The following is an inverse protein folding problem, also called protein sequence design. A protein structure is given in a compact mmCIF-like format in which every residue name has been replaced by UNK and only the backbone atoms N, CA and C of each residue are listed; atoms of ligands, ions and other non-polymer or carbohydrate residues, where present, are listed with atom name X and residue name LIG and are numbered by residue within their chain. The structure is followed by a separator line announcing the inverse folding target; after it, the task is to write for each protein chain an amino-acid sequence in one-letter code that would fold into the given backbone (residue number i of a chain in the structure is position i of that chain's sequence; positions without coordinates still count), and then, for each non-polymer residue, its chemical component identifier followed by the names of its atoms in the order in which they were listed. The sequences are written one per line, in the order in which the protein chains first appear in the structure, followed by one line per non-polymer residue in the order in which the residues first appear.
data_IF_561015158044
#
_entry.id   IF_561015158044
#
_cell.length_a   1.000
_cell.length_b   1.000
_cell.length_c   1.000
_cell.angle_alpha   90.00
_cell.angle_beta   90.00
_cell.angle_gamma   90.00
#
_symmetry.space_group_name_H-M   'P 1'
#
loop_
_entity.id
_entity.type
_entity.pdbx_description
1 polymer ?
#
# COMPACT_ATOMS: atom_id res chain seq x y z
N UNK A 1 -0.58 -8.27 17.64
CA UNK A 1 -2.08 -8.36 16.44
C UNK A 1 -2.53 -9.52 16.16
N UNK A 2 -3.83 -9.47 16.63
CA UNK A 2 -4.92 -10.79 16.64
C UNK A 2 -4.91 -11.05 14.82
N UNK A 3 -5.13 -10.37 14.13
CA UNK A 3 -5.55 -9.78 12.72
C UNK A 3 -5.43 -8.72 11.88
N UNK A 4 -5.23 -8.96 10.36
CA UNK A 4 -5.28 -7.54 9.86
C UNK A 4 -6.01 -7.34 8.53
N UNK A 5 -6.63 -6.51 8.55
CA UNK A 5 -7.16 -6.39 6.98
C UNK A 5 -6.52 -5.64 6.38
N UNK A 6 -6.61 -5.59 5.26
CA UNK A 6 -5.46 -4.93 3.88
C UNK A 6 -6.46 -4.72 2.70
N UNK A 7 -6.70 -3.61 2.47
CA UNK A 7 -7.06 -2.93 0.94
C UNK A 7 -5.87 -2.43 0.14
N UNK A 8 -5.05 -3.41 -0.51
CA UNK A 8 -3.87 -2.54 -0.50
C UNK A 8 -3.88 -1.98 -2.18
N UNK A 9 -3.74 -0.93 -2.59
CA UNK A 9 -4.06 -0.03 -3.72
C UNK A 9 -2.42 -0.04 -4.64
N UNK A 10 -1.87 -0.79 -5.32
CA UNK A 10 -1.44 -0.90 -6.28
C UNK A 10 -0.99 0.18 -7.21
N UNK A 11 -0.38 1.04 -7.64
CA UNK A 11 0.14 1.50 -8.44
C UNK A 11 0.74 0.94 -9.79
N UNK A 12 0.89 1.73 -11.26
CA UNK A 12 1.24 1.07 -12.50
C UNK A 12 2.82 1.18 -12.28
N UNK A 13 3.26 1.98 -11.84
CA UNK A 13 5.33 1.52 -11.53
C UNK A 13 5.46 0.26 -11.18
N UNK A 14 4.76 -0.63 -9.89
CA UNK A 14 4.81 -1.35 -9.21
C UNK A 14 5.06 -2.99 -10.93
N UNK A 15 4.68 -2.47 -11.58
CA UNK A 15 4.41 -3.57 -13.34
C UNK A 15 5.60 -3.47 -14.21
N UNK A 16 6.05 -2.06 -13.93
CA UNK A 16 7.43 -2.03 -15.01
C UNK A 16 7.00 -0.47 -15.25
N UNK A 17 8.05 -0.43 -16.28
CA UNK A 17 7.60 1.65 -17.22
C UNK A 17 6.62 1.23 -18.29
N UNK A 18 6.97 -0.25 -18.83
CA UNK A 18 5.56 -0.28 -20.22
C UNK A 18 3.90 -0.13 -19.41
N UNK A 19 3.62 -0.47 -18.29
CA UNK A 19 2.79 -0.31 -17.56
C UNK A 19 2.29 0.96 -17.39
N UNK A 20 3.43 1.68 -16.93
CA UNK A 20 2.80 3.46 -16.34
C UNK A 20 3.01 4.27 -18.06
N UNK A 21 3.45 3.72 -19.19
CA UNK A 21 3.50 4.49 -20.58
C UNK A 21 2.21 4.05 -21.11
N UNK A 22 1.54 2.72 -20.30
CA UNK A 22 0.22 2.52 -21.14
C UNK A 22 -0.71 3.19 -20.42
N UNK A 23 -0.83 2.93 -18.85
CA UNK A 23 -1.37 4.66 -18.65
C UNK A 23 -1.73 5.64 -18.69
N UNK A 24 -0.59 6.17 -19.24
CA UNK A 24 -0.65 7.82 -19.96
C UNK A 24 -1.00 7.38 -21.33
N UNK A 25 -0.87 6.51 -21.89
CA UNK A 25 -1.61 6.67 -23.43
C UNK A 25 -3.03 6.21 -23.45
N UNK A 26 -3.52 5.43 -22.32
CA UNK A 26 -4.63 5.30 -22.26
C UNK A 26 -5.87 6.24 -21.67
N UNK A 27 -5.17 7.12 -20.73
CA UNK A 27 -5.65 8.28 -20.42
C UNK A 27 -5.68 9.59 -21.79
N UNK A 28 -4.84 9.67 -22.30
CA UNK A 28 -4.67 10.46 -23.51
C UNK A 28 -5.91 10.21 -24.55
N UNK A 29 -5.96 8.91 -24.67
CA UNK A 29 -6.82 8.30 -25.45
C UNK A 29 -8.18 8.56 -25.04
N UNK A 30 -8.17 8.35 -23.90
CA UNK A 30 -10.07 8.34 -22.84
C UNK A 30 -10.27 10.03 -23.71
N UNK A 31 -9.38 11.03 -22.83
CA UNK A 31 -9.73 12.31 -23.46
C UNK A 31 -9.77 12.96 -24.44
N UNK A 32 -9.51 11.86 -25.69
CA UNK A 32 -9.68 12.46 -27.20
C UNK A 32 -10.99 11.34 -27.41
N UNK A 33 -11.56 10.94 -26.59
CA UNK A 33 -12.45 9.91 -26.92
C UNK A 33 -12.55 8.41 -28.17
N UNK A 34 -10.62 8.41 -28.15
CA UNK A 34 -10.26 7.15 -29.00
C UNK A 34 -10.51 5.57 -28.37
N UNK A 35 -10.55 5.22 -29.68
CA UNK A 35 -10.30 3.45 -29.22
C UNK A 35 -9.33 3.25 -27.95
N UNK A 36 -9.43 2.58 -26.87
CA UNK A 36 -8.41 2.36 -25.79
C UNK A 36 -8.39 0.61 -25.86
N UNK A 37 -7.09 0.31 -25.75
CA UNK A 37 -6.69 -1.37 -25.71
C UNK A 37 -6.03 -1.21 -24.90
N UNK A 38 -6.09 -2.63 -23.90
CA UNK A 38 -5.30 -2.92 -22.93
C UNK A 38 -4.05 -3.90 -22.85
N UNK A 39 -3.13 -3.52 -22.88
CA UNK A 39 -1.44 -4.30 -23.16
C UNK A 39 -0.78 -5.05 -22.49
N UNK A 40 -0.91 -4.73 -20.87
CA UNK A 40 -0.10 -4.47 -19.66
C UNK A 40 -1.17 -5.30 -18.70
N UNK A 41 -2.14 -4.43 -18.58
CA UNK A 41 -2.84 -4.86 -18.02
C UNK A 41 -4.29 -5.82 -18.37
N UNK A 42 -5.41 -6.36 -17.42
CA UNK A 42 -6.44 -7.14 -18.04
C UNK A 42 -7.53 -6.28 -18.17
N UNK A 43 -7.64 -5.15 -18.07
CA UNK A 43 -8.90 -4.57 -18.15
C UNK A 43 -8.19 -2.67 -18.84
N UNK A 44 -8.61 -2.26 -19.36
CA UNK A 44 -8.49 -0.71 -19.16
C UNK A 44 -7.80 -0.06 -17.83
N UNK A 45 -6.93 0.40 -17.53
CA UNK A 45 -6.23 1.27 -16.18
C UNK A 45 -7.04 2.59 -15.48
N UNK A 46 -6.90 3.54 -17.32
CA UNK A 46 -7.45 4.22 -17.35
C UNK A 46 -8.62 4.95 -16.92
N UNK A 47 -8.70 6.24 -15.38
CA UNK A 47 -9.82 5.88 -14.77
C UNK A 47 -10.76 5.10 -14.06
N UNK A 48 -9.93 3.58 -13.70
CA UNK A 48 -10.76 2.49 -13.29
C UNK A 48 -9.64 2.33 -12.13
N UNK A 49 -10.58 1.24 -11.56
CA UNK A 49 -9.82 0.34 -10.19
C UNK A 49 -9.91 -1.27 -11.12
N UNK A 50 -8.49 -2.09 -10.82
CA UNK A 50 -9.17 -3.13 -11.17
C UNK A 50 -9.01 -4.28 -10.07
N UNK A 51 -9.43 -4.82 -9.54
CA UNK A 51 -9.69 -5.65 -8.24
C UNK A 51 -8.62 -7.24 -8.62
N UNK A 52 -7.70 -6.76 -9.24
CA UNK A 52 -7.18 -8.04 -9.62
C UNK A 52 -5.42 -7.83 -10.04
N UNK A 53 -4.20 -8.64 -9.18
CA UNK A 53 -3.31 -8.39 -9.55
C UNK A 53 -2.85 -9.85 -9.12
N UNK A 54 -1.92 -10.37 -10.74
CA UNK A 54 -1.23 -11.47 -10.98
C UNK A 54 -2.23 -12.59 -11.02
N UNK A 55 -1.83 -13.59 -11.17
CA UNK A 55 -3.08 -14.61 -11.44
C UNK A 55 -3.63 -15.06 -10.23
N UNK A 56 -4.82 -15.83 -10.58
CA UNK A 56 -5.92 -16.58 -9.46
C UNK A 56 -5.22 -17.84 -9.15
N UNK A 57 -5.17 -18.12 -7.75
CA UNK A 57 -4.98 -18.94 -7.44
C UNK A 57 -7.10 -19.70 -7.31
N UNK A 58 -6.74 -21.03 -7.12
CA UNK A 58 -8.32 -21.92 -7.05
C UNK A 58 -9.08 -21.54 -6.24
N UNK A 59 -8.77 -20.97 -5.11
CA UNK A 59 -9.33 -20.35 -3.60
C UNK A 59 -9.99 -18.99 -3.92
N UNK A 60 -9.66 -18.64 -4.84
CA UNK A 60 -10.24 -17.06 -4.86
C UNK A 60 -9.34 -15.74 -5.14
N UNK A 61 -8.05 -16.15 -4.05
CA UNK A 61 -7.24 -15.48 -3.83
C UNK A 61 -6.32 -15.32 -5.27
N UNK A 62 -5.43 -13.79 -5.66
CA UNK A 62 -4.22 -13.85 -6.12
C UNK A 62 -3.33 -14.27 -5.73
N UNK A 63 -2.11 -14.64 -6.52
CA UNK A 63 -0.83 -14.53 -6.41
C UNK A 63 -0.18 -13.71 -5.05
N UNK A 64 -0.49 -12.50 -5.60
CA UNK A 64 0.12 -11.08 -4.70
C UNK A 64 -0.39 -11.29 -3.23
N UNK A 65 -2.13 -11.28 -3.33
CA UNK A 65 -2.31 -10.92 -1.93
C UNK A 65 -2.08 -12.10 -1.20
N UNK A 66 -1.86 -13.88 -1.33
CA UNK A 66 -0.81 -14.56 -0.79
C UNK A 66 0.25 -14.43 -0.45
N UNK A 67 0.78 -13.87 -1.37
CA UNK A 67 2.55 -13.18 -1.23
C UNK A 67 2.65 -12.25 0.36
N UNK A 68 1.28 -11.36 0.05
CA UNK A 68 1.29 -10.72 0.97
C UNK A 68 1.31 -10.99 2.72
N UNK A 69 -0.07 -11.87 2.68
CA UNK A 69 0.11 -12.97 3.82
C UNK A 69 1.45 -13.63 3.81
N UNK A 70 1.68 -14.43 3.35
CA UNK A 70 3.14 -15.13 3.66
C UNK A 70 4.07 -14.22 3.71
N UNK A 71 4.28 -12.93 3.20
CA UNK A 71 5.74 -12.29 3.55
C UNK A 71 5.63 -11.86 4.93
N UNK A 72 4.15 -11.13 4.92
CA UNK A 72 3.90 -10.42 6.37
C UNK A 72 4.19 -11.38 7.32
N UNK A 73 3.86 -12.40 7.59
CA UNK A 73 4.14 -13.50 8.40
C UNK A 73 5.24 -13.69 8.70
N UNK A 74 6.47 -13.75 7.61
CA UNK A 74 7.77 -14.31 7.38
C UNK A 74 8.26 -12.68 8.23
N UNK A 75 7.79 -11.65 7.68
CA UNK A 75 8.96 -10.67 8.24
C UNK A 75 8.67 -10.29 9.70
N UNK A 76 7.52 -10.37 10.49
CA UNK A 76 7.17 -10.37 11.60
C UNK A 76 7.24 -11.48 12.82
N UNK A 77 7.86 -12.81 12.18
CA UNK A 77 8.13 -13.98 12.81
C UNK A 77 6.93 -14.43 13.78
N UNK A 78 6.18 -14.22 13.71
CA UNK A 78 4.62 -14.53 13.87
C UNK A 78 3.59 -15.20 13.03
N UNK A 79 2.70 -15.69 13.76
CA UNK A 79 1.57 -16.46 12.85
C UNK A 79 0.32 -15.56 13.23
N UNK A 80 0.11 -14.41 12.54
CA UNK A 80 -0.63 -13.15 12.16
C UNK A 80 -2.26 -13.81 11.22
N UNK A 81 -3.40 -13.37 11.79
CA UNK A 81 -4.39 -13.99 10.89
C UNK A 81 -4.61 -12.26 9.56
N UNK A 82 -3.86 -12.81 8.20
CA UNK A 82 -3.90 -11.22 7.66
C UNK A 82 -4.91 -11.74 6.37
N UNK A 83 -6.00 -11.11 5.98
CA UNK A 83 -6.51 -10.74 4.56
C UNK A 83 -6.08 -9.58 3.83
N UNK A 84 -6.27 -10.02 2.52
CA UNK A 84 -5.55 -8.68 1.36
C UNK A 84 -6.64 -9.08 0.32
N UNK A 85 -7.16 -7.74 -0.58
CA UNK A 85 -7.65 -7.27 -1.38
C UNK A 85 -6.59 -6.56 -2.28
N UNK A 86 -6.00 -7.12 -3.09
CA UNK A 86 -5.23 -6.39 -3.94
C UNK A 86 -5.75 -5.55 -5.36
N UNK A 87 -5.79 -4.11 -5.64
CA UNK A 87 -6.34 -3.43 -6.80
C UNK A 87 -5.24 -2.75 -7.28
N UNK A 88 -5.56 -2.46 -8.72
CA UNK A 88 -4.92 -2.09 -9.34
C UNK A 88 -5.33 -0.59 -9.63
N UNK A 89 -4.46 0.88 -9.22
CA UNK A 89 -5.35 1.74 -9.73
C UNK A 89 -4.77 2.46 -10.50
N UNK A 90 -5.96 4.00 -10.96
CA UNK A 90 -4.73 4.66 -12.36
C UNK A 90 -3.87 5.66 -11.64
N UNK A 91 -2.75 5.53 -10.71
CA UNK A 91 -1.84 5.93 -10.09
C UNK A 91 -0.15 5.35 -10.61
N UNK A 92 0.72 6.76 -10.78
CA UNK A 92 1.88 6.35 -11.58
C UNK A 92 2.77 5.55 -10.72
N UNK A 93 3.00 6.18 -9.31
CA UNK A 93 4.07 5.83 -8.35
C UNK A 93 3.64 6.00 -6.79
N UNK A 94 3.84 5.02 -6.26
CA UNK A 94 3.69 5.09 -4.17
C UNK A 94 2.68 4.29 -4.20
N UNK A 95 2.53 2.69 -3.66
CA UNK A 95 1.87 2.26 -3.11
C UNK A 95 0.78 3.06 -2.43
N UNK A 96 -0.50 2.63 -1.70
CA UNK A 96 -1.20 3.04 -1.01
C UNK A 96 -2.09 2.12 0.11
N UNK A 97 -2.54 1.76 0.73
CA UNK A 97 -3.21 0.90 1.96
C UNK A 97 -4.11 1.33 2.62
N UNK A 98 -5.13 0.85 3.16
CA UNK A 98 -6.27 1.01 3.91
C UNK A 98 -6.34 -0.28 4.89
N UNK A 99 -5.58 -0.18 6.08
CA UNK A 99 -5.16 -1.04 6.45
C UNK A 99 -5.96 -1.00 7.78
N UNK A 100 -6.87 -2.32 8.43
CA UNK A 100 -7.42 -2.07 9.89
C UNK A 100 -6.89 -3.21 10.42
N UNK A 101 -6.43 -3.00 11.39
CA UNK A 101 -5.61 -3.71 12.69
C UNK A 101 -6.29 -4.43 13.75
N UNK A 102 -6.22 -5.53 14.01
CA UNK A 102 -6.75 -6.16 15.12
C UNK A 102 -6.09 -6.58 16.61
N UNK A 103 -5.99 -5.85 17.50
CA UNK A 103 -5.22 -6.15 18.83
C UNK A 103 -5.41 -7.06 19.89
N UNK A 104 -4.99 -7.44 20.74
CA UNK A 104 -5.27 -8.21 21.74
C UNK A 104 -6.06 -7.75 22.94
N UNK A 105 -5.20 -6.39 22.94
CA UNK A 105 -5.67 -5.35 23.93
C UNK A 105 -5.81 -3.53 23.17
N UNK A 106 -6.58 -3.19 24.11
CA UNK A 106 -6.73 -1.86 23.71
C UNK A 106 -5.44 -1.15 23.25
N UNK A 107 -5.41 -0.45 22.23
CA UNK A 107 -4.18 0.21 21.51
C UNK A 107 -4.77 1.59 21.14
N UNK A 108 -4.03 2.65 22.91
CA UNK A 108 -4.59 4.02 22.81
C UNK A 108 -4.23 4.83 21.51
N UNK A 109 -4.61 5.36 21.01
CA UNK A 109 -4.23 6.16 19.25
C UNK A 109 -3.01 6.94 19.65
N UNK A 110 -2.84 7.89 20.68
CA UNK A 110 -2.06 8.51 20.88
C UNK A 110 -0.78 7.75 21.40
N UNK A 111 -0.69 6.87 21.87
CA UNK A 111 0.29 6.02 21.70
C UNK A 111 0.80 5.08 20.47
N UNK A 112 -0.35 4.95 19.50
CA UNK A 112 0.21 4.35 18.39
C UNK A 112 0.84 5.30 17.55
N UNK A 113 0.47 6.65 17.56
CA UNK A 113 1.07 7.87 16.94
C UNK A 113 2.86 8.12 17.33
N UNK A 114 2.25 8.07 18.68
CA UNK A 114 3.82 8.17 19.54
C UNK A 114 5.11 7.03 19.38
N UNK A 115 4.32 5.51 18.91
CA UNK A 115 5.25 4.81 18.36
C UNK A 115 5.80 4.81 16.74
N UNK A 116 5.01 5.23 16.10
CA UNK A 116 5.04 5.09 14.84
C UNK A 116 5.76 6.30 14.36
N UNK A 117 5.64 7.79 14.77
CA UNK A 117 6.78 8.43 14.51
C UNK A 117 8.29 8.09 15.32
N UNK A 118 8.43 7.25 16.49
CA UNK A 118 9.58 7.13 16.89
C UNK A 118 10.26 6.19 15.73
N UNK A 119 9.33 5.39 15.12
CA UNK A 119 9.96 3.84 14.00
C UNK A 119 10.36 4.54 12.95
N UNK A 120 11.56 3.84 12.83
CA UNK A 120 12.74 4.48 11.94
C UNK A 120 12.32 4.50 10.52
N UNK A 121 12.13 5.41 9.45
CA UNK A 121 11.44 5.38 8.13
C UNK A 121 9.95 5.32 8.10
N UNK A 122 9.41 5.50 9.43
CA UNK A 122 7.88 6.08 9.58
C UNK A 122 7.47 7.50 9.90
N UNK A 123 6.81 8.32 9.19
CA UNK A 123 6.33 9.42 9.57
C UNK A 123 4.74 9.45 9.50
N UNK A 124 4.19 9.99 10.99
CA UNK A 124 2.66 9.90 11.01
C UNK A 124 2.37 11.77 9.70
N UNK A 125 1.71 12.12 9.29
CA UNK A 125 1.04 12.94 8.93
C UNK A 125 -1.06 13.11 9.02
N UNK A 126 -1.27 13.34 10.01
CA UNK A 126 -2.49 13.15 10.65
C UNK A 126 -3.25 14.43 11.26
N UNK A 127 -3.54 15.55 10.47
CA UNK A 127 -4.13 16.63 10.62
C UNK A 127 -5.82 16.13 10.52
N UNK A 128 -6.90 16.68 10.97
CA UNK A 128 -8.17 16.34 11.15
C UNK A 128 -8.90 17.41 10.38
N UNK A 129 -8.33 18.37 9.71
CA UNK A 129 -8.75 19.49 8.80
C UNK A 129 -8.35 18.89 7.29
N UNK A 130 -9.03 19.45 6.58
CA UNK A 130 -9.09 18.99 5.04
C UNK A 130 -7.68 18.96 3.79
N UNK A 131 -7.78 17.64 3.93
CA UNK A 131 -6.22 17.77 3.18
C UNK A 131 -4.75 17.74 4.45
N UNK A 132 -5.34 17.29 5.57
CA UNK A 132 -4.03 16.70 6.31
C UNK A 132 -3.92 15.07 6.34
N UNK A 133 -3.74 14.62 5.40
CA UNK A 133 -3.30 13.11 5.37
C UNK A 133 -2.51 12.98 3.59
N UNK A 134 -1.86 12.23 3.63
CA UNK A 134 -0.65 12.00 2.35
C UNK A 134 -1.23 11.17 1.20
N UNK A 135 -1.35 11.28 0.13
CA UNK A 135 -1.64 10.70 -1.28
C UNK A 135 -0.41 10.33 -1.84
N UNK A 136 -0.83 9.20 -2.85
CA UNK A 136 0.41 8.95 -3.12
C UNK A 136 1.37 9.53 -4.33
N UNK A 137 0.35 10.47 -4.67
CA UNK A 137 1.47 12.05 -5.78
C UNK A 137 2.34 12.62 -4.38
N UNK A 138 2.43 13.21 -3.69
CA UNK A 138 3.00 13.59 -2.33
C UNK A 138 4.29 12.72 -1.83
N UNK A 139 3.88 11.68 -1.80
CA UNK A 139 4.38 10.54 -1.12
C UNK A 139 5.69 10.23 -2.18
N UNK A 140 5.12 10.22 -4.05
CA UNK A 140 6.48 10.15 -4.48
C UNK A 140 8.02 10.99 -4.35
N UNK A 141 8.87 10.21 -4.64
CA UNK A 141 10.34 10.74 -4.44
C UNK A 141 10.75 11.05 -3.10
N UNK A 142 9.78 10.60 -1.69
CA UNK A 142 9.97 10.31 -0.76
C UNK A 142 10.64 9.05 0.12
N UNK A 143 11.16 9.33 0.81
CA UNK A 143 12.18 7.83 1.96
C UNK A 143 11.56 7.45 3.03
N UNK A 144 10.39 8.07 3.13
CA UNK A 144 9.40 7.86 4.56
C UNK A 144 8.32 6.67 4.24
N UNK A 145 7.78 5.86 5.09
CA UNK A 145 6.36 5.53 4.94
C UNK A 145 5.60 6.50 5.98
N UNK A 146 4.37 6.71 5.24
CA UNK A 146 3.50 7.86 5.59
C UNK A 146 2.47 7.23 6.43
N UNK A 147 2.07 7.84 7.09
CA UNK A 147 1.05 7.13 8.11
C UNK A 147 -0.13 8.15 8.38
N UNK A 148 -1.60 8.14 7.82
CA UNK A 148 -2.46 9.14 8.27
C UNK A 148 -3.77 8.52 8.44
N UNK A 149 -4.16 9.03 8.60
CA UNK A 149 -6.25 8.59 8.83
C UNK A 149 -6.27 7.45 10.27
N UNK A 150 -5.13 7.59 11.29
CA UNK A 150 -5.51 6.73 12.03
C UNK A 150 -6.90 6.93 13.21
N UNK A 151 -7.38 5.97 13.19
CA UNK A 151 -8.40 5.91 14.10
C UNK A 151 -9.24 4.66 14.74
N UNK A 152 -10.08 4.87 15.64
CA UNK A 152 -10.49 3.42 16.00
C UNK A 152 -10.91 2.99 15.66
N UNK A 153 -11.36 1.37 15.33
CA UNK A 153 -12.66 0.96 14.27
C UNK A 153 -13.94 1.26 15.24
N UNK A 154 -14.71 1.36 15.02
CA UNK A 154 -16.20 1.59 15.96
C UNK A 154 -17.17 0.29 15.81
N UNK A 155 -16.71 -0.15 14.38
CA UNK A 155 -17.28 -2.11 14.68
C UNK A 155 -17.13 -3.00 15.43
N UNK A 156 -15.17 -3.08 15.52
CA UNK A 156 -14.52 -4.03 16.45
C UNK A 156 -13.95 -3.59 17.19
N UNK A 157 -14.04 -4.43 18.69
CA UNK A 157 -13.37 -3.85 19.98
C UNK A 157 -11.87 -3.89 19.75
N UNK A 158 -10.55 -2.78 20.28
CA UNK A 158 -9.62 -3.23 19.76
C UNK A 158 -8.80 -3.17 18.63
N UNK A 159 -9.97 -2.67 17.60
CA UNK A 159 -9.25 -2.37 16.58
C UNK A 159 -8.74 -1.13 15.73
N UNK A 160 -7.97 -0.71 15.09
CA UNK A 160 -7.55 0.54 14.36
C UNK A 160 -7.59 0.77 12.90
N UNK A 161 -8.16 1.43 11.96
CA UNK A 161 -7.65 1.62 10.81
C UNK A 161 -6.97 2.82 10.83
N UNK A 162 -6.14 2.85 9.65
CA UNK A 162 -4.72 3.67 9.14
C UNK A 162 -4.65 3.03 7.48
N UNK A 163 -4.28 4.71 6.85
CA UNK A 163 -4.07 4.96 5.91
C UNK A 163 -2.51 4.70 5.25
N UNK A 164 -2.25 3.95 4.77
CA UNK A 164 -0.68 4.35 4.70
C UNK A 164 -0.04 4.28 3.05
N UNK A 165 0.95 4.94 3.11
CA UNK A 165 1.20 5.62 2.02
C UNK A 165 3.07 5.40 1.66
N UNK A 166 3.47 4.92 0.44
CA UNK A 166 5.33 5.23 0.26
C UNK A 166 5.63 5.05 -0.92
N UNK A 167 6.91 5.59 -1.43
CA UNK A 167 7.29 5.22 -2.64
C UNK A 167 7.72 3.77 -2.56
N UNK A 168 7.08 3.02 -3.65
CA UNK A 168 7.30 1.64 -3.82
C UNK A 168 8.70 1.26 -4.41
N UNK A 169 9.11 2.34 -5.47
CA UNK A 169 10.51 2.73 -6.39
C UNK A 169 11.71 2.98 -5.01
N UNK A 170 11.28 3.37 -3.76
CA UNK A 170 12.35 3.92 -2.87
C UNK A 170 12.22 2.47 -1.76
N UNK A 171 11.07 3.19 -0.97
CA UNK A 171 10.69 2.48 0.35
C UNK A 171 11.06 0.74 0.08
N UNK A 172 10.23 0.38 -0.58
CA UNK A 172 9.81 -1.00 -1.11
C UNK A 172 11.16 -1.60 -1.95
N UNK A 173 11.87 -0.99 -2.72
CA UNK A 173 12.98 -1.45 -3.42
C UNK A 173 14.41 -1.03 -3.03
N UNK A 174 14.79 0.12 -3.84
CA UNK A 174 15.79 0.76 -4.03
C UNK A 174 16.54 1.08 -3.02
N UNK A 175 15.81 1.96 -2.07
CA UNK A 175 16.28 2.70 -0.51
C UNK A 175 15.97 1.32 0.69
N UNK A 176 15.60 0.58 0.19
CA UNK A 176 15.09 -0.17 1.80
C UNK A 176 16.22 -1.65 1.11
N UNK A 177 16.73 -1.92 0.08
CA UNK A 177 18.07 -2.51 -0.22
C UNK A 177 19.43 -1.86 0.14
N UNK A 178 19.31 -0.85 0.11
CA UNK A 178 20.84 0.04 0.88
C UNK A 178 20.55 0.33 2.58
N UNK A 179 19.89 0.66 3.11
CA UNK A 179 19.24 0.67 4.45
C UNK A 179 19.60 -0.90 4.88
N UNK A 180 19.42 -2.35 4.58
CA UNK A 180 19.47 -3.39 4.76
C UNK A 180 21.00 -3.66 4.73
N UNK A 181 22.19 -3.22 3.79
CA UNK A 181 23.31 -3.39 3.35
C UNK A 181 23.76 -2.37 4.69
N UNK A 182 23.26 -0.99 4.16
CA UNK A 182 24.29 -0.52 6.06
C UNK A 182 23.81 -0.69 7.19
N UNK A 183 22.75 -1.72 7.34
CA UNK A 183 22.51 -2.34 8.88
C UNK A 183 22.98 -3.65 8.92
N UNK A 184 23.44 -4.29 7.84
CA UNK A 184 24.69 -5.67 7.73
C UNK A 184 25.86 -4.85 8.41
N UNK A 185 26.18 -4.10 7.53
CA UNK A 185 28.00 -3.67 7.56
C UNK A 185 27.99 -3.14 9.31
N UNK A 186 27.30 -2.36 10.06
CA UNK A 186 27.32 -1.75 10.96
C UNK A 186 27.25 -2.74 12.60
N UNK A 187 27.17 -3.95 12.17
CA UNK A 187 27.27 -5.25 13.17
C UNK A 187 28.46 -5.91 12.93
#
# INVERSE_FOLDING_TARGET
SRGLGDVYKRQTSGAGKKPMDELLNQTKKALESKEIKSENFTKQIAFNAIPHIDKFSTDGYTKEEIKMIQESNKILGSNIDITATCVRIPVLVSHAESVNVEFENEAPIDKVIEILNQSPGCKVIDDRNDGGYITPVEAEGKNETFISRIRKDNSKKNAINMWIVADNLLRGAALNAVEIAEAYIKK
#
